data_IF_761717470021
#
_entry.id   IF_761717470021
#
_cell.length_a   1.000
_cell.length_b   1.000
_cell.length_c   1.000
_cell.angle_alpha   90.00
_cell.angle_beta   90.00
_cell.angle_gamma   90.00
#
_symmetry.space_group_name_H-M   'P 1'
#
loop_
_entity.id
_entity.type
_entity.pdbx_description
1 polymer ?
#
# COMPACT_ATOMS: atom_id res chain seq x y z
N UNK A 1 -13.39 0.34 -24.42
CA UNK A 1 -12.49 0.99 -23.25
C UNK A 1 -13.02 2.65 -22.60
N UNK A 2 -12.90 3.32 -23.53
CA UNK A 2 -13.59 5.05 -22.79
C UNK A 2 -14.92 4.79 -22.41
N UNK A 3 -15.63 3.99 -23.35
CA UNK A 3 -17.15 4.31 -23.00
C UNK A 3 -17.34 3.18 -21.63
N UNK A 4 -16.69 2.24 -21.27
CA UNK A 4 -16.43 1.13 -20.41
C UNK A 4 -16.15 1.55 -18.95
N UNK A 5 -15.03 2.97 -19.10
CA UNK A 5 -14.88 3.44 -18.06
C UNK A 5 -15.79 4.37 -17.45
N UNK A 6 -16.15 4.93 -18.47
CA UNK A 6 -17.55 6.16 -18.31
C UNK A 6 -18.69 5.44 -17.34
N UNK A 7 -19.01 3.93 -18.22
CA UNK A 7 -20.41 3.37 -17.39
C UNK A 7 -19.47 3.01 -15.69
N UNK A 8 -18.17 2.44 -15.69
CA UNK A 8 -17.96 2.53 -14.20
C UNK A 8 -18.20 3.94 -13.36
N UNK A 9 -18.51 4.78 -13.81
CA UNK A 9 -18.28 6.20 -13.16
C UNK A 9 -19.31 6.13 -11.64
N UNK A 10 -20.58 5.05 -11.98
CA UNK A 10 -21.31 4.75 -10.92
C UNK A 10 -20.54 3.90 -9.34
N UNK A 11 -19.80 3.11 -9.79
CA UNK A 11 -18.96 2.74 -8.75
C UNK A 11 -17.99 4.08 -8.49
N UNK A 12 -17.09 4.28 -8.71
CA UNK A 12 -16.28 5.51 -8.42
C UNK A 12 -16.23 7.28 -8.94
N UNK A 13 -17.69 7.53 -8.79
CA UNK A 13 -17.89 9.00 -9.59
C UNK A 13 -17.24 10.40 -8.94
N UNK A 14 -16.49 10.29 -8.00
CA UNK A 14 -15.60 10.92 -7.33
C UNK A 14 -14.40 11.02 -8.50
N UNK A 15 -13.76 9.63 -8.94
CA UNK A 15 -12.53 9.34 -9.48
C UNK A 15 -12.98 9.25 -11.17
N UNK A 16 -13.74 8.07 -11.84
CA UNK A 16 -13.64 7.97 -13.18
C UNK A 16 -13.48 9.16 -13.98
N UNK A 17 -14.76 9.56 -13.60
CA UNK A 17 -14.81 11.06 -14.69
C UNK A 17 -13.71 11.94 -14.40
N UNK A 18 -12.95 12.10 -13.53
CA UNK A 18 -12.04 12.79 -14.19
C UNK A 18 -10.83 12.38 -14.61
N UNK A 19 -10.79 11.04 -14.52
CA UNK A 19 -9.57 10.10 -15.70
C UNK A 19 -10.41 10.09 -16.88
N UNK A 20 -11.69 10.09 -17.56
CA UNK A 20 -12.10 10.10 -18.11
C UNK A 20 -11.38 11.02 -19.52
N UNK A 21 -11.84 12.42 -18.55
CA UNK A 21 -11.63 14.00 -18.78
C UNK A 21 -10.19 14.00 -19.11
N UNK A 22 -9.21 13.47 -18.58
CA UNK A 22 -7.97 13.40 -18.64
C UNK A 22 -7.76 12.47 -19.74
N UNK A 23 -7.90 10.95 -20.06
CA UNK A 23 -7.67 10.25 -21.32
C UNK A 23 -8.23 11.21 -22.73
N UNK A 24 -9.78 11.50 -22.49
CA UNK A 24 -9.62 12.62 -23.78
C UNK A 24 -9.02 13.33 -24.19
N UNK A 25 -8.50 14.40 -23.12
CA UNK A 25 -7.52 15.50 -23.13
C UNK A 25 -6.61 14.92 -24.08
N UNK A 26 -5.92 14.19 -23.85
CA UNK A 26 -4.46 13.46 -23.85
C UNK A 26 -4.73 12.88 -25.42
N UNK A 27 -5.59 12.08 -25.67
CA UNK A 27 -6.31 11.66 -26.96
C UNK A 27 -6.35 12.66 -28.12
N UNK A 28 -6.56 13.62 -27.56
CA UNK A 28 -6.62 14.82 -28.44
C UNK A 28 -5.26 15.24 -28.73
N UNK A 29 -4.28 16.13 -27.85
CA UNK A 29 -3.15 16.08 -28.22
C UNK A 29 -2.14 14.68 -28.75
N UNK A 30 -2.41 13.99 -28.52
CA UNK A 30 -1.31 12.54 -28.56
C UNK A 30 -2.51 11.66 -29.23
N UNK A 31 -2.68 11.94 -30.84
CA UNK A 31 -3.57 10.65 -31.02
C UNK A 31 -3.10 9.87 -31.94
N UNK A 32 -1.70 9.72 -31.74
CA UNK A 32 -0.97 8.32 -32.43
C UNK A 32 0.02 7.43 -31.62
N UNK A 33 -0.52 8.33 -30.06
CA UNK A 33 0.69 7.43 -29.43
C UNK A 33 -0.35 6.70 -28.29
N UNK A 34 0.25 5.28 -28.35
CA UNK A 34 -0.43 4.26 -27.72
C UNK A 34 -0.53 4.64 -26.37
N UNK A 35 -2.16 4.45 -26.19
CA UNK A 35 -2.62 4.86 -24.87
C UNK A 35 -3.04 3.54 -23.91
N UNK A 36 -2.55 3.45 -22.55
CA UNK A 36 -2.64 2.22 -21.65
C UNK A 36 -3.55 2.52 -20.18
N UNK A 37 -4.54 1.91 -20.35
CA UNK A 37 -5.29 2.18 -18.91
C UNK A 37 -4.88 1.20 -17.75
N UNK A 38 -4.29 1.27 -17.19
CA UNK A 38 -3.77 0.68 -15.40
C UNK A 38 -5.19 1.26 -14.19
N UNK A 39 -5.41 -0.17 -14.06
CA UNK A 39 -6.64 0.33 -12.94
C UNK A 39 -5.99 -0.44 -11.86
N UNK A 40 -6.18 0.59 -10.21
CA UNK A 40 -5.87 0.14 -9.27
C UNK A 40 -6.44 -0.66 -8.49
N UNK A 41 -7.47 -1.32 -9.04
CA UNK A 41 -8.57 -2.43 -8.25
C UNK A 41 -8.41 -3.82 -9.12
N UNK A 42 -7.38 -3.57 -10.32
CA UNK A 42 -6.74 -4.84 -11.40
C UNK A 42 -5.84 -6.05 -10.54
N UNK A 43 -5.24 -5.41 -9.51
CA UNK A 43 -4.46 -6.43 -8.65
C UNK A 43 -5.62 -7.53 -7.82
N UNK A 44 -6.17 -7.10 -7.44
CA UNK A 44 -7.56 -7.59 -6.78
C UNK A 44 -8.52 -8.51 -6.67
N UNK A 45 -8.74 -8.66 -8.21
CA UNK A 45 -9.50 -9.45 -9.24
C UNK A 45 -9.24 -11.05 -8.92
N UNK A 46 -7.97 -11.57 -8.24
CA UNK A 46 -7.79 -12.10 -7.61
C UNK A 46 -8.62 -12.78 -6.64
N UNK A 47 -8.89 -12.12 -5.49
CA UNK A 47 -9.65 -12.23 -4.29
C UNK A 47 -10.75 -13.24 -4.81
N UNK A 48 -11.09 -14.43 -4.02
CA UNK A 48 -11.45 -15.45 -3.86
C UNK A 48 -13.47 -15.07 -3.25
N UNK A 49 -14.52 -15.53 -3.35
CA UNK A 49 -15.86 -15.02 -3.28
C UNK A 49 -15.59 -14.30 -1.74
N UNK A 50 -15.21 -15.39 -0.85
CA UNK A 50 -15.06 -15.02 0.51
C UNK A 50 -14.44 -14.41 1.02
N UNK A 51 -13.71 -13.59 -0.13
CA UNK A 51 -12.78 -12.15 0.97
C UNK A 51 -13.57 -11.20 0.09
N UNK A 52 -14.32 -10.88 -1.49
CA UNK A 52 -14.61 -10.32 -1.63
C UNK A 52 -16.39 -9.69 -1.52
N UNK A 53 -17.24 -10.79 -1.37
CA UNK A 53 -18.64 -10.71 -0.62
C UNK A 53 -18.56 -10.02 0.58
N UNK A 54 -19.44 -9.12 0.26
CA UNK A 54 -19.87 -8.69 1.69
C UNK A 54 -21.01 -9.45 2.28
N UNK A 55 -21.50 -9.55 3.65
CA UNK A 55 -22.47 -10.58 4.27
C UNK A 55 -23.88 -9.43 4.04
N UNK A 56 -24.03 -8.99 3.40
CA UNK A 56 -24.73 -8.49 2.79
C UNK A 56 -26.32 -9.54 1.79
N UNK A 57 -27.75 -8.86 1.48
CA UNK A 57 -28.43 -9.65 0.59
C UNK A 57 -27.74 -9.72 -0.66
N UNK A 58 -27.41 -11.11 -0.62
CA UNK A 58 -26.21 -11.74 -2.63
C UNK A 58 -26.65 -10.84 -3.66
N UNK A 59 -28.63 -10.57 -3.63
CA UNK A 59 -28.68 -9.53 -4.65
C UNK A 59 -28.12 -8.25 -5.09
N UNK A 60 -28.01 -7.97 -3.57
CA UNK A 60 -26.94 -6.40 -3.92
C UNK A 60 -25.15 -6.94 -4.37
N UNK A 61 -24.81 -7.74 -4.53
CA UNK A 61 -23.42 -8.18 -5.51
C UNK A 61 -24.04 -8.81 -6.68
N UNK A 62 -25.35 -9.65 -7.15
CA UNK A 62 -25.50 -10.25 -8.18
C UNK A 62 -26.43 -8.94 -9.38
N UNK A 63 -27.30 -8.59 -8.81
CA UNK A 63 -27.70 -7.25 -9.62
C UNK A 63 -26.70 -6.36 -10.46
N UNK A 64 -27.16 -5.48 -11.16
CA UNK A 64 -26.45 -4.61 -11.32
C UNK A 64 -25.68 -3.31 -10.77
N UNK A 65 -26.19 -3.79 -9.23
CA UNK A 65 -25.44 -2.56 -8.12
C UNK A 65 -23.90 -3.35 -7.94
N UNK A 66 -23.67 -4.48 -7.74
CA UNK A 66 -22.14 -4.61 -8.42
C UNK A 66 -21.31 -4.34 -6.64
N UNK A 67 -22.07 -4.70 -5.55
CA UNK A 67 -21.79 -4.23 -4.45
C UNK A 67 -20.59 -5.47 -3.54
N UNK A 68 -19.38 -5.11 -4.03
CA UNK A 68 -18.46 -6.21 -3.54
C UNK A 68 -17.26 -5.55 -2.69
N UNK A 69 -15.99 -5.90 -2.12
CA UNK A 69 -14.94 -5.71 -2.25
C UNK A 69 -14.06 -5.43 -3.36
N UNK A 70 -13.41 -4.28 -3.96
CA UNK A 70 -13.29 -3.73 -4.92
C UNK A 70 -10.94 -3.77 -4.44
N UNK A 71 -10.85 -3.10 -3.23
CA UNK A 71 -9.73 -2.71 -2.79
C UNK A 71 -8.95 -2.00 -3.96
N UNK A 72 -7.99 -0.84 -3.69
CA UNK A 72 -7.12 0.21 -3.94
C UNK A 72 -5.80 -0.48 -3.86
N UNK A 73 -5.22 0.47 -4.35
CA UNK A 73 -3.47 0.65 -4.74
C UNK A 73 -2.86 -0.68 -5.22
N UNK A 74 -3.60 -1.37 -6.25
CA UNK A 74 -3.29 -2.93 -6.32
C UNK A 74 -2.40 -3.00 -7.29
N UNK A 75 -1.89 -1.34 -7.72
CA UNK A 75 -0.46 -1.15 -8.72
C UNK A 75 0.52 -1.43 -7.66
N UNK A 76 0.77 -0.37 -6.43
CA UNK A 76 1.23 0.02 -5.46
C UNK A 76 1.55 -1.73 -5.30
N UNK A 77 1.15 -2.31 -4.44
CA UNK A 77 0.72 -3.60 -3.76
C UNK A 77 1.59 -4.87 -4.93
N UNK A 78 1.00 -4.69 -6.23
CA UNK A 78 1.59 -5.78 -7.06
C UNK A 78 2.95 -5.23 -7.18
N UNK A 79 3.47 -4.17 -7.48
CA UNK A 79 5.14 -3.77 -7.61
C UNK A 79 5.87 -4.27 -6.52
N UNK A 80 5.21 -3.89 -5.18
CA UNK A 80 6.28 -4.85 -3.63
C UNK A 80 6.23 -5.90 -3.76
N UNK A 81 5.45 -6.24 -3.92
CA UNK A 81 5.37 -7.91 -3.69
C UNK A 81 6.38 -8.52 -5.23
N UNK A 82 6.57 -8.07 -6.03
CA UNK A 82 6.96 -8.82 -7.18
C UNK A 82 8.40 -8.45 -6.75
N UNK A 83 8.52 -7.25 -6.48
CA UNK A 83 10.06 -6.96 -6.10
C UNK A 83 10.28 -7.53 -4.30
N UNK A 84 9.91 -7.46 -3.65
CA UNK A 84 9.88 -8.62 -2.68
C UNK A 84 10.60 -9.68 -2.90
N UNK A 85 9.88 -10.49 -3.63
CA UNK A 85 10.20 -12.10 -4.09
C UNK A 85 12.05 -12.13 -5.08
N UNK A 86 12.16 -10.92 -5.76
CA UNK A 86 13.40 -10.78 -6.20
C UNK A 86 14.20 -10.24 -4.79
N UNK A 87 14.01 -9.59 -3.45
CA UNK A 87 14.71 -9.35 -2.62
C UNK A 87 14.73 -10.64 -2.11
N UNK A 88 14.15 -11.46 -1.92
CA UNK A 88 13.88 -12.79 -0.53
C UNK A 88 14.69 -13.55 -1.90
N UNK A 89 15.15 -13.91 -3.00
CA UNK A 89 15.77 -14.68 -3.77
C UNK A 89 14.92 -15.82 -3.85
N UNK A 90 13.52 -15.54 -4.08
CA UNK A 90 12.44 -16.58 -3.67
C UNK A 90 11.23 -16.34 -4.74
N UNK A 91 10.91 -17.13 -5.74
CA UNK A 91 9.89 -17.72 -6.73
C UNK A 91 8.86 -16.64 -5.72
N UNK A 92 8.08 -16.33 -6.42
CA UNK A 92 6.71 -14.99 -6.10
C UNK A 92 5.71 -16.46 -5.59
N UNK A 93 5.71 -17.22 -6.51
CA UNK A 93 4.52 -18.34 -6.45
C UNK A 93 4.66 -19.30 -5.45
N UNK A 94 5.69 -18.91 -4.03
CA UNK A 94 6.52 -19.86 -3.03
C UNK A 94 6.23 -19.25 -1.86
N UNK A 95 5.69 -17.32 -2.33
CA UNK A 95 5.77 -16.40 -0.93
C UNK A 95 4.34 -16.30 -0.47
N UNK A 96 4.14 -15.96 0.84
CA UNK A 96 2.77 -15.83 1.40
C UNK A 96 3.35 -14.23 2.15
N UNK A 97 3.11 -12.88 1.46
CA UNK A 97 3.52 -11.57 1.79
C UNK A 97 2.24 -10.86 2.07
N UNK A 98 2.46 -10.18 3.33
CA UNK A 98 1.60 -8.95 3.51
C UNK A 98 2.46 -7.59 3.38
N UNK A 99 1.77 -6.99 2.34
CA UNK A 99 1.65 -5.94 2.10
C UNK A 99 1.02 -4.45 2.55
N UNK A 100 2.16 -4.06 3.41
CA UNK A 100 1.22 -2.12 4.03
C UNK A 100 2.17 -1.34 2.95
N UNK A 101 0.76 -0.56 2.51
CA UNK A 101 0.72 0.41 1.56
C UNK A 101 0.34 1.47 2.60
N UNK A 102 1.21 2.37 3.13
CA UNK A 102 0.97 3.67 4.36
C UNK A 102 1.58 4.85 3.50
N UNK A 103 0.29 5.07 3.33
CA UNK A 103 0.78 7.06 2.91
C UNK A 103 -0.69 7.80 3.20
N UNK A 104 -1.15 9.18 3.00
CA UNK A 104 -2.33 9.51 3.72
C UNK A 104 -3.83 9.11 3.37
N UNK A 105 -3.35 7.84 2.32
CA UNK A 105 -4.40 7.08 1.91
C UNK A 105 -3.38 5.70 2.33
N UNK A 106 -4.26 4.59 3.22
CA UNK A 106 -3.33 3.39 3.80
C UNK A 106 -4.45 2.01 3.44
N UNK A 107 -3.90 0.87 2.81
CA UNK A 107 -3.89 0.01 2.61
C UNK A 107 -3.12 -1.41 2.68
N UNK A 108 -3.65 -2.27 3.26
CA UNK A 108 -2.76 -3.78 3.44
C UNK A 108 -3.71 -4.82 2.74
N UNK A 109 -2.77 -5.47 2.35
CA UNK A 109 -2.68 -6.65 0.87
C UNK A 109 -2.16 -7.94 1.55
N UNK A 110 -3.23 -8.97 1.29
CA UNK A 110 -2.62 -10.43 1.61
C UNK A 110 -2.08 -10.80 0.24
N UNK A 111 -0.95 -11.41 0.42
CA UNK A 111 -0.88 -11.69 -1.43
C UNK A 111 0.13 -13.32 -1.54
N UNK A 112 -0.42 -14.25 -2.04
CA UNK A 112 -0.34 -15.77 -1.63
C UNK A 112 -0.11 -16.00 -2.70
N UNK A 113 0.88 -16.29 -3.44
CA UNK A 113 1.74 -17.20 -4.76
C UNK A 113 1.45 -16.13 -5.97
N UNK A 114 1.64 -14.35 -5.55
CA UNK A 114 1.94 -13.47 -6.35
C UNK A 114 0.59 -12.76 -6.69
N UNK A 115 -0.85 -13.43 -5.62
CA UNK A 115 -2.50 -13.57 -6.11
C UNK A 115 -2.51 -12.44 -4.89
N UNK A 116 -3.59 -11.51 -4.96
CA UNK A 116 -4.77 -10.83 -4.04
C UNK A 116 -5.28 -11.86 -3.45
N UNK A 117 -5.28 -12.37 -2.14
CA UNK A 117 -6.19 -13.22 -1.50
C UNK A 117 -7.19 -12.15 -0.89
N UNK A 118 -6.78 -11.24 -0.57
CA UNK A 118 -7.43 -10.47 0.56
C UNK A 118 -7.41 -8.64 0.13
N UNK A 119 -7.61 -7.68 0.78
CA UNK A 119 -7.24 -6.21 1.11
C UNK A 119 -8.04 -6.05 1.83
N UNK A 120 -7.65 -4.66 2.32
CA UNK A 120 -8.39 -4.07 3.62
C UNK A 120 -9.40 -3.19 3.03
N UNK A 121 -9.08 -2.49 1.84
CA UNK A 121 -10.20 -1.42 1.40
C UNK A 121 -11.11 -2.07 0.89
N UNK A 122 -12.70 -1.54 0.76
CA UNK A 122 -13.46 -1.83 0.35
C UNK A 122 -14.17 -1.77 -1.15
N UNK A 123 -15.47 -1.71 -0.91
CA UNK A 123 -15.97 -1.03 -2.09
C UNK A 123 -15.41 0.46 -2.48
N UNK A 124 -15.23 1.09 -1.77
CA UNK A 124 -14.98 2.39 -1.40
C UNK A 124 -13.28 2.55 -0.72
N UNK A 125 -12.66 3.38 -1.17
CA UNK A 125 -11.22 3.31 0.04
C UNK A 125 -11.43 4.29 1.07
N UNK A 126 -12.34 4.36 1.62
CA UNK A 126 -12.94 4.82 2.99
C UNK A 126 -12.62 3.70 4.35
N UNK A 127 -13.10 1.92 3.61
CA UNK A 127 -12.78 0.93 4.48
C UNK A 127 -11.54 0.39 4.42
N UNK A 128 -10.85 -0.02 5.53
CA UNK A 128 -9.41 -0.63 6.05
C UNK A 128 -9.44 0.09 7.13
N UNK A 129 -8.03 0.30 7.17
CA UNK A 129 -7.27 1.11 8.41
C UNK A 129 -7.68 2.61 8.64
N UNK A 130 -7.40 3.03 9.59
CA UNK A 130 -7.36 4.51 9.74
C UNK A 130 -6.17 5.21 8.52
N UNK A 131 -6.58 6.55 8.88
CA UNK A 131 -5.43 6.90 7.40
C UNK A 131 -5.24 8.55 7.94
N UNK A 132 -5.13 9.26 6.76
CA UNK A 132 -4.75 10.65 7.45
C UNK A 132 -5.83 11.57 7.17
N UNK A 133 -7.34 11.53 7.03
CA UNK A 133 -8.49 12.15 6.96
C UNK A 133 -9.17 11.19 6.86
N UNK A 134 -9.28 9.87 6.79
CA UNK A 134 -10.39 9.11 6.48
C UNK A 134 -10.35 8.12 8.00
N UNK A 135 -11.83 7.76 8.38
CA UNK A 135 -11.72 7.12 8.97
C UNK A 135 -11.39 5.39 9.43
N UNK A 136 -11.60 4.86 8.00
CA UNK A 136 -11.03 3.31 8.26
C UNK A 136 -12.62 3.18 8.64
N UNK A 137 -12.13 1.35 8.68
CA UNK A 137 -13.83 1.03 9.69
C UNK A 137 -14.51 1.32 10.97
N UNK A 138 -15.63 1.60 10.76
CA UNK A 138 -16.40 1.68 11.85
C UNK A 138 -17.84 1.09 12.05
N UNK A 139 -18.22 1.31 13.17
CA UNK A 139 -19.81 0.76 13.41
C UNK A 139 -20.86 1.07 12.37
N UNK A 140 -21.29 0.56 10.94
CA UNK A 140 -22.40 1.20 10.30
C UNK A 140 -23.30 1.89 11.00
N UNK A 141 -24.11 1.41 12.20
CA UNK A 141 -24.58 1.54 13.27
C UNK A 141 -24.59 3.54 13.72
N UNK A 142 -23.17 4.03 13.51
CA UNK A 142 -23.30 5.03 13.55
C UNK A 142 -23.18 6.28 12.98
N UNK A 143 -23.75 5.73 11.41
CA UNK A 143 -24.09 6.65 10.39
C UNK A 143 -25.49 7.23 11.21
N UNK A 144 -26.32 6.79 11.18
CA UNK A 144 -27.99 7.32 11.66
C UNK A 144 -27.68 7.77 12.98
N UNK A 145 -26.89 7.45 13.59
CA UNK A 145 -26.70 8.07 15.31
C UNK A 145 -26.47 9.25 14.84
N UNK A 146 -25.17 9.53 14.03
CA UNK A 146 -24.27 10.66 13.94
C UNK A 146 -25.54 11.75 13.01
N UNK A 147 -26.57 11.64 12.24
CA UNK A 147 -27.08 11.93 11.46
C UNK A 147 -28.17 12.64 12.59
N UNK A 148 -28.78 11.94 13.43
CA UNK A 148 -29.40 11.88 14.34
C UNK A 148 -29.66 12.92 15.26
N UNK A 149 -28.09 12.98 15.90
CA UNK A 149 -27.49 13.95 16.94
C UNK A 149 -27.24 15.28 16.03
N UNK A 150 -26.61 15.47 14.80
CA UNK A 150 -26.02 16.46 14.89
C UNK A 150 -26.96 16.75 13.08
N UNK A 151 -28.19 16.73 13.27
CA UNK A 151 -29.26 16.90 11.82
C UNK A 151 -28.57 16.84 10.75
N UNK A 152 -27.20 16.48 10.16
CA UNK A 152 -26.30 16.14 9.25
C UNK A 152 -27.32 15.19 8.38
N UNK A 153 -27.06 14.92 7.37
CA UNK A 153 -27.10 14.33 5.95
C UNK A 153 -26.49 13.36 5.98
N UNK A 154 -27.04 11.89 5.05
CA UNK A 154 -25.82 10.94 4.99
C UNK A 154 -24.39 11.41 4.32
N UNK A 155 -24.63 12.33 3.14
CA UNK A 155 -23.43 12.78 2.65
C UNK A 155 -22.50 13.74 3.13
N UNK A 156 -23.24 14.27 4.31
CA UNK A 156 -22.62 15.03 5.42
C UNK A 156 -21.60 14.89 6.16
N UNK A 157 -22.40 13.06 6.82
CA UNK A 157 -21.65 12.00 7.54
C UNK A 157 -20.78 11.20 6.63
N UNK A 158 -20.87 10.75 5.52
CA UNK A 158 -19.55 10.57 4.86
C UNK A 158 -18.59 11.59 4.60
N UNK A 159 -18.75 12.52 4.25
CA UNK A 159 -18.04 13.56 3.75
C UNK A 159 -17.21 13.80 4.97
N UNK A 160 -17.29 13.75 6.42
CA UNK A 160 -16.97 14.28 7.64
C UNK A 160 -15.81 12.37 7.97
N UNK A 161 -16.35 11.16 7.79
CA UNK A 161 -15.63 10.09 7.53
C UNK A 161 -14.52 10.00 6.69
N UNK A 162 -15.05 10.85 4.80
CA UNK A 162 -13.70 10.86 4.47
C UNK A 162 -12.58 12.25 4.28
N UNK A 163 -13.38 13.17 5.11
CA UNK A 163 -12.21 14.26 5.04
C UNK A 163 -11.64 14.74 6.53
N UNK A 164 -12.50 14.41 7.64
CA UNK A 164 -12.48 15.10 8.91
C UNK A 164 -12.12 13.59 10.49
N UNK A 165 -11.98 12.63 9.52
CA UNK A 165 -11.58 11.70 10.76
C UNK A 165 -9.83 11.22 10.30
N UNK A 166 -9.70 10.46 10.95
CA UNK A 166 -8.43 9.23 10.83
C UNK A 166 -7.96 10.18 11.76
N UNK A 167 -6.50 10.55 11.36
CA UNK A 167 -5.36 10.86 12.34
C UNK A 167 -5.67 12.48 12.71
N UNK A 168 -6.44 13.34 11.77
CA UNK A 168 -6.74 14.58 11.94
C UNK A 168 -8.21 14.57 13.24
N UNK A 169 -8.44 13.77 12.44
CA UNK A 169 -9.89 13.93 13.30
C UNK A 169 -9.70 13.22 14.73
N UNK A 170 -8.71 11.94 15.53
CA UNK A 170 -8.56 11.94 16.61
C UNK A 170 -7.38 12.86 17.16
N UNK A 171 -6.33 13.23 16.27
CA UNK A 171 -5.07 14.06 17.30
C UNK A 171 -5.84 15.79 17.65
N UNK A 172 -6.76 16.41 16.20
CA UNK A 172 -7.53 17.38 16.35
C UNK A 172 -6.43 18.60 15.60
N UNK A 173 -5.13 17.98 15.29
CA UNK A 173 -4.52 18.71 14.41
C UNK A 173 -3.61 18.53 13.22
N UNK A 174 -3.32 17.24 12.69
CA UNK A 174 -3.15 17.26 11.63
C UNK A 174 -3.06 15.91 10.91
N UNK A 175 -3.17 15.93 9.28
CA UNK A 175 -3.80 14.70 8.51
C UNK A 175 -2.16 13.84 8.20
N UNK A 176 -0.70 15.51 8.47
CA UNK A 176 0.69 14.49 8.68
C UNK A 176 0.83 14.18 9.27
N UNK A 177 1.26 12.68 9.40
CA UNK A 177 2.26 12.00 10.25
C UNK A 177 3.37 12.34 10.56
N UNK A 178 4.16 13.60 10.16
CA UNK A 178 5.27 14.30 10.89
C UNK A 178 4.80 14.97 12.11
N UNK A 179 3.53 15.82 11.52
CA UNK A 179 3.15 16.63 12.48
C UNK A 179 2.83 16.03 13.46
N UNK A 180 1.81 14.58 13.96
CA UNK A 180 1.61 13.82 14.59
C UNK A 180 2.63 13.38 15.29
N UNK A 181 3.62 13.36 14.74
CA UNK A 181 4.86 12.25 15.44
C UNK A 181 5.41 13.35 16.64
N UNK A 182 6.18 14.04 15.70
CA UNK A 182 6.41 15.79 16.30
C UNK A 182 5.45 16.30 18.03
N UNK A 183 4.20 16.23 17.48
CA UNK A 183 3.21 16.53 18.51
C UNK A 183 3.17 15.49 19.89
N UNK A 184 3.74 14.02 19.44
CA UNK A 184 3.59 13.03 20.68
C UNK A 184 5.11 12.91 21.20
N UNK A 185 6.23 13.73 20.42
CA UNK A 185 7.34 13.61 21.47
C UNK A 185 7.41 14.88 22.37
N UNK A 186 6.54 15.98 21.56
CA UNK A 186 6.51 17.25 22.45
C UNK A 186 5.45 16.96 24.03
N UNK A 187 4.48 15.33 23.99
CA UNK A 187 3.76 15.26 24.80
C UNK A 187 2.19 15.34 24.79
N UNK A 188 1.93 15.62 23.57
CA UNK A 188 1.04 15.65 23.17
C UNK A 188 -0.17 14.09 23.20
N UNK A 189 -1.38 14.26 23.97
CA UNK A 189 -2.16 13.23 24.53
C UNK A 189 -2.81 12.05 23.53
N UNK A 190 -3.08 13.50 22.53
CA UNK A 190 -4.22 13.16 21.30
C UNK A 190 -3.21 12.65 20.29
N UNK A 191 -2.06 13.04 20.11
CA UNK A 191 -1.33 12.76 19.12
C UNK A 191 -0.75 11.35 19.52
N UNK A 192 -0.11 10.62 20.39
CA UNK A 192 -0.33 9.70 20.96
C UNK A 192 -1.51 8.82 20.85
N UNK A 193 -2.35 9.04 20.99
CA UNK A 193 -3.68 8.18 20.84
C UNK A 193 -3.58 8.42 19.33
N UNK A 194 -3.72 8.96 18.65
CA UNK A 194 -3.84 9.03 17.02
C UNK A 194 -3.05 7.82 16.68
N UNK A 195 -2.06 8.01 17.03
CA UNK A 195 -0.81 7.25 17.11
C UNK A 195 -1.16 5.60 16.45
N UNK A 196 -1.30 5.48 18.17
CA UNK A 196 -1.37 3.69 18.30
C UNK A 196 -2.80 3.52 17.63
N UNK A 197 -3.97 4.74 17.59
CA UNK A 197 -5.20 3.92 16.86
C UNK A 197 -4.39 3.78 15.35
N UNK A 198 -3.86 4.51 15.30
CA UNK A 198 -3.09 3.81 13.23
C UNK A 198 -2.20 2.96 13.39
N UNK A 199 -1.85 2.54 14.33
CA UNK A 199 -0.74 1.30 14.02
C UNK A 199 -1.60 0.11 14.56
N UNK A 200 -2.43 0.53 15.83
CA UNK A 200 -3.31 -0.63 15.98
C UNK A 200 -4.10 -1.35 15.20
N UNK A 201 -4.35 -0.61 14.18
CA UNK A 201 -5.62 -1.02 13.07
C UNK A 201 -4.68 -1.84 11.87
N UNK A 202 -3.48 -1.29 11.40
CA UNK A 202 -2.43 -2.03 10.83
C UNK A 202 -2.03 -3.17 11.23
N UNK A 203 -1.97 -3.32 12.32
CA UNK A 203 -1.54 -4.39 13.23
C UNK A 203 -2.45 -5.55 13.61
N UNK A 204 -3.85 -4.85 13.72
CA UNK A 204 -4.87 -6.18 13.45
C UNK A 204 -5.00 -6.47 12.36
N UNK A 205 -4.62 -6.08 11.15
CA UNK A 205 -5.02 -6.56 9.70
C UNK A 205 -3.70 -7.76 9.60
N UNK A 206 -2.51 -7.42 9.86
CA UNK A 206 -1.40 -7.82 9.64
C UNK A 206 -1.88 -9.32 10.59
N UNK A 207 -1.96 -9.67 11.80
CA UNK A 207 -2.86 -10.42 12.50
C UNK A 207 -3.71 -11.07 11.70
N UNK A 208 -4.87 -10.87 11.10
CA UNK A 208 -5.97 -11.63 10.39
C UNK A 208 -5.33 -11.97 9.27
N UNK A 209 -4.23 -11.62 8.33
CA UNK A 209 -3.95 -12.07 7.28
C UNK A 209 -2.48 -12.85 6.89
N UNK A 210 -2.26 -13.12 8.14
CA UNK A 210 -1.13 -13.85 8.75
C UNK A 210 -1.71 -15.26 8.81
N UNK A 211 -2.80 -15.60 10.01
CA UNK A 211 -3.97 -16.42 9.90
C UNK A 211 -4.00 -17.16 9.22
N UNK A 212 -5.19 -16.24 8.07
CA UNK A 212 -5.75 -16.74 6.82
C UNK A 212 -4.94 -17.20 5.83
N UNK A 213 -3.51 -16.96 5.82
CA UNK A 213 -2.62 -17.48 4.88
C UNK A 213 -1.40 -18.77 5.58
N UNK A 214 -2.11 -19.15 6.39
CA UNK A 214 -1.67 -19.46 7.39
C UNK A 214 0.12 -19.99 7.75
N UNK A 215 0.18 -18.92 7.54
CA UNK A 215 1.95 -18.21 7.82
C UNK A 215 1.89 -16.76 7.08
N UNK A 216 3.10 -16.45 7.16
CA UNK A 216 3.73 -14.77 6.47
C UNK A 216 5.65 -15.10 6.29
N UNK A 217 5.91 -15.22 5.23
CA UNK A 217 7.22 -15.09 4.50
C UNK A 217 7.89 -13.55 4.59
N UNK A 218 6.91 -12.82 4.74
CA UNK A 218 7.21 -11.15 4.83
C UNK A 218 6.32 -10.06 4.46
N UNK A 219 6.64 -9.23 5.81
CA UNK A 219 6.07 -8.16 5.84
C UNK A 219 6.70 -6.90 5.28
N UNK A 220 5.89 -5.99 4.25
CA UNK A 220 6.32 -5.24 3.16
C UNK A 220 5.61 -4.06 3.80
N UNK A 221 6.68 -2.75 4.09
CA UNK A 221 6.18 -1.69 4.17
C UNK A 221 6.65 -0.76 3.10
N UNK A 222 5.68 0.42 2.47
CA UNK A 222 5.76 1.35 1.85
C UNK A 222 4.31 2.29 1.37
N UNK A 223 4.82 3.34 0.64
CA UNK A 223 4.06 4.60 0.19
C UNK A 223 5.06 5.88 1.90
N UNK A 224 4.83 6.78 1.55
CA UNK A 224 4.91 7.82 2.22
C UNK A 224 5.05 7.43 3.36
N UNK A 225 4.59 6.75 4.54
CA UNK A 225 4.56 6.82 5.78
C UNK A 225 5.74 5.62 5.72
N UNK A 226 5.08 4.57 5.37
CA UNK A 226 5.43 2.94 5.21
C UNK A 226 6.97 3.30 5.33
N UNK A 227 7.50 3.92 4.41
CA UNK A 227 9.34 4.20 4.04
C UNK A 227 9.70 4.48 5.08
N UNK A 228 9.16 5.98 5.63
CA UNK A 228 10.17 7.03 6.61
C UNK A 228 9.55 6.98 8.03
N UNK A 229 8.14 6.60 8.52
CA UNK A 229 8.27 6.60 9.90
C UNK A 229 8.69 5.35 10.63
N UNK A 230 9.86 4.65 11.07
CA UNK A 230 10.61 3.90 11.83
C UNK A 230 9.63 3.80 13.06
N UNK A 231 9.23 5.04 13.23
CA UNK A 231 8.19 4.40 15.11
C UNK A 231 6.89 4.18 14.24
N UNK A 232 6.04 3.94 13.93
CA UNK A 232 5.09 3.25 12.73
C UNK A 232 5.06 1.95 12.92
N UNK A 233 6.19 1.53 11.91
CA UNK A 233 6.83 0.12 11.82
C UNK A 233 7.08 -0.44 13.19
N UNK A 234 7.64 -0.22 13.90
CA UNK A 234 8.28 -0.27 15.78
C UNK A 234 6.95 -0.77 16.06
N UNK A 235 5.86 0.27 15.86
CA UNK A 235 4.24 0.15 16.60
C UNK A 235 3.25 -0.90 16.05
N UNK A 236 3.54 -1.37 14.59
CA UNK A 236 3.02 -2.19 14.10
C UNK A 236 3.17 -3.32 14.38
N UNK A 237 5.05 -3.04 14.41
CA UNK A 237 5.54 -4.83 14.68
C UNK A 237 5.79 -5.30 15.96
N UNK A 238 5.30 -4.34 16.96
CA UNK A 238 5.37 -5.18 18.58
C UNK A 238 4.09 -5.85 18.53
N UNK A 239 4.66 -6.79 19.76
CA UNK A 239 3.82 -7.80 19.78
C UNK A 239 3.89 -8.77 18.44
N UNK A 240 4.18 -8.81 17.68
CA UNK A 240 3.90 -9.79 16.62
C UNK A 240 5.15 -11.28 16.90
N UNK A 241 5.84 -11.08 18.15
CA UNK A 241 7.08 -11.92 18.10
C UNK A 241 6.08 -13.48 18.08
N UNK A 242 4.83 -13.78 19.04
CA UNK A 242 4.25 -14.74 19.12
C UNK A 242 4.30 -15.55 17.71
N UNK A 243 3.90 -14.72 16.84
CA UNK A 243 3.84 -15.18 15.41
C UNK A 243 5.34 -15.59 14.17
N UNK A 244 6.65 -15.66 15.45
CA UNK A 244 7.79 -15.41 14.78
C UNK A 244 7.98 -14.58 14.17
N UNK A 245 7.55 -12.83 14.20
CA UNK A 245 8.28 -11.58 13.79
C UNK A 245 8.99 -10.88 14.86
N UNK A 246 10.01 -10.73 14.71
CA UNK A 246 11.31 -10.19 15.50
C UNK A 246 11.80 -9.22 14.51
N UNK A 247 12.14 -8.06 14.49
CA UNK A 247 13.01 -7.05 14.21
C UNK A 247 14.08 -5.78 14.37
N UNK A 248 14.95 -5.72 13.91
CA UNK A 248 16.29 -5.14 14.60
C UNK A 248 15.48 -3.53 14.36
N UNK A 249 15.80 -3.05 15.62
CA UNK A 249 15.79 -1.45 15.79
C UNK A 249 16.67 -0.56 15.15
N UNK A 250 17.28 -1.11 14.98
CA UNK A 250 18.90 -0.09 14.44
C UNK A 250 19.00 -0.22 13.00
N UNK A 251 18.39 -1.72 12.36
CA UNK A 251 17.94 -1.52 10.78
C UNK A 251 16.80 -0.68 10.19
N UNK A 252 15.56 -0.83 11.48
CA UNK A 252 14.31 -0.13 11.36
C UNK A 252 14.61 1.52 11.42
N UNK A 253 15.82 2.02 12.18
CA UNK A 253 15.73 3.37 12.02
C UNK A 253 16.60 3.94 10.88
N UNK A 254 16.68 3.28 9.89
CA UNK A 254 16.84 3.73 8.65
C UNK A 254 15.56 4.37 7.85
N UNK A 255 15.66 5.31 6.95
CA UNK A 255 14.66 5.86 6.11
C UNK A 255 15.23 5.74 4.92
N UNK A 256 14.28 5.43 4.08
CA UNK A 256 14.10 5.25 1.95
C UNK A 256 15.39 6.01 1.73
N UNK A 257 16.61 5.74 1.41
CA UNK A 257 17.52 6.70 1.79
C UNK A 257 17.86 7.19 -0.09
N UNK A 258 17.17 8.44 -0.39
CA UNK A 258 17.84 8.71 -1.54
C UNK A 258 19.22 8.75 -1.56
N UNK A 259 19.38 8.52 -3.18
CA UNK A 259 21.13 7.90 -3.14
C UNK A 259 21.93 9.01 -3.80
N UNK A 260 21.58 10.23 -2.74
CA UNK A 260 22.40 11.41 -2.89
C UNK A 260 23.43 11.66 -1.70
N UNK A 261 23.77 10.70 -0.76
CA UNK A 261 24.67 10.66 0.26
C UNK A 261 25.37 9.28 1.02
N UNK A 262 25.40 8.20 -0.06
CA UNK A 262 25.95 6.72 0.28
C UNK A 262 27.47 7.30 0.10
N UNK A 263 28.66 7.13 0.23
CA UNK A 263 29.90 6.86 -0.44
C UNK A 263 29.97 5.53 -1.35
N UNK A 264 29.87 5.75 -2.43
CA UNK A 264 30.18 4.68 -3.74
C UNK A 264 31.71 3.87 -3.05
N UNK A 265 30.95 2.54 -2.56
CA UNK A 265 31.61 0.93 -2.74
C UNK A 265 32.46 1.70 -4.22
N UNK A 266 33.54 2.09 -4.57
CA UNK A 266 34.25 2.50 -5.65
C UNK A 266 34.60 0.97 -5.96
N UNK A 267 33.91 0.78 -7.20
CA UNK A 267 34.74 -0.05 -8.46
C UNK A 267 35.49 1.23 -9.30
N UNK A 268 36.56 1.45 -9.04
CA UNK A 268 37.64 2.52 -9.81
C UNK A 268 37.11 2.19 -11.71
N UNK A 269 36.68 2.60 -12.21
CA UNK A 269 37.22 3.27 -13.74
C UNK A 269 36.81 4.40 -14.35
N UNK A 270 37.64 4.98 -15.15
CA UNK A 270 37.85 6.72 -15.47
C UNK A 270 36.05 7.29 -16.37
N UNK A 271 36.30 8.63 -16.35
CA UNK A 271 35.22 9.34 -16.49
C UNK A 271 35.01 9.27 -18.54
N UNK A 272 34.49 10.21 -18.73
CA UNK A 272 33.56 11.41 -18.88
C UNK A 272 31.92 11.59 -19.62
N UNK A 273 31.75 12.59 -19.42
CA UNK A 273 30.19 12.66 -19.72
C UNK A 273 29.38 13.38 -21.07
N UNK A 274 28.30 12.97 -22.27
CA UNK A 274 27.48 13.90 -22.05
C UNK A 274 25.88 13.13 -22.70
N UNK A 275 24.95 14.34 -21.96
CA UNK A 275 23.70 14.47 -22.33
C UNK A 275 23.01 13.06 -23.10
N UNK A 276 21.47 12.41 -22.85
CA UNK A 276 20.03 12.91 -23.40
C UNK A 276 18.92 12.27 -22.62
N UNK A 277 17.84 12.89 -21.81
CA UNK A 277 16.67 11.92 -20.97
C UNK A 277 16.12 11.92 -22.17
N UNK A 278 15.29 10.16 -22.11
CA UNK A 278 14.32 9.63 -22.61
C UNK A 278 13.62 9.29 -21.60
N UNK A 279 12.28 9.71 -21.88
CA UNK A 279 10.81 9.58 -20.85
C UNK A 279 10.36 8.46 -20.92
N UNK A 280 10.96 7.53 -20.08
CA UNK A 280 10.20 6.09 -19.48
C UNK A 280 9.49 5.90 -17.94
N UNK A 281 8.77 6.49 -17.63
CA UNK A 281 7.76 6.91 -16.36
C UNK A 281 8.06 5.30 -15.22
N UNK A 282 9.00 5.28 -15.16
CA UNK A 282 9.16 4.34 -14.29
C UNK A 282 9.25 4.60 -12.87
N UNK A 283 7.92 4.86 -11.63
CA UNK A 283 7.98 5.87 -10.45
C UNK A 283 8.49 4.87 -10.30
N UNK A 284 9.84 6.15 -8.69
CA UNK A 284 10.07 5.43 -7.61
C UNK A 284 9.30 4.82 -6.77
N UNK A 285 9.45 3.74 -6.49
CA UNK A 285 9.23 3.01 -5.09
C UNK A 285 9.89 3.19 -4.01
N UNK A 286 9.99 3.50 -3.19
CA UNK A 286 11.14 2.80 -2.00
C UNK A 286 9.80 1.68 -1.19
N UNK A 287 10.43 0.78 -0.29
CA UNK A 287 10.06 0.37 0.89
C UNK A 287 11.00 -0.70 1.64
N UNK A 288 10.31 -1.27 2.48
CA UNK A 288 10.97 -1.94 3.77
C UNK A 288 10.28 -3.26 3.68
N UNK A 289 11.35 -4.10 3.69
CA UNK A 289 10.69 -5.70 4.15
C UNK A 289 11.46 -6.05 5.01
N UNK A 290 10.55 -6.83 6.10
CA UNK A 290 10.87 -7.51 6.65
C UNK A 290 10.78 -9.31 6.75
N UNK A 291 12.02 -10.05 6.26
CA UNK A 291 11.92 -10.57 5.63
C UNK A 291 11.94 -12.13 7.04
N UNK A 292 11.28 -13.02 6.87
CA UNK A 292 11.28 -13.71 7.73
C UNK A 292 12.56 -15.57 7.26
N UNK A 293 13.37 -15.65 8.05
CA UNK A 293 14.19 -16.92 8.25
C UNK A 293 14.15 -17.84 9.13
N UNK A 294 14.22 -18.95 8.63
CA UNK A 294 13.97 -20.30 9.90
C UNK A 294 15.71 -20.58 10.07
N UNK A 295 15.77 -20.26 11.59
CA UNK A 295 17.02 -20.90 11.94
C UNK A 295 16.85 -21.99 12.51
N UNK A 296 17.57 -22.72 12.70
CA UNK A 296 17.62 -23.85 12.02
C UNK A 296 16.97 -25.05 13.53
N UNK A 297 16.58 -26.19 13.39
CA UNK A 297 16.11 -26.77 14.54
C UNK A 297 17.15 -28.39 14.66
N UNK A 298 17.25 -27.92 16.25
CA UNK A 298 18.21 -28.99 16.92
C UNK A 298 17.00 -29.95 17.19
N UNK A 299 17.26 -31.39 16.83
CA UNK A 299 16.09 -32.44 17.59
C UNK A 299 16.45 -32.46 19.25
N UNK A 300 16.10 -31.74 19.69
CA UNK A 300 15.10 -32.12 21.15
C UNK A 300 14.96 -30.63 21.87
N UNK A 301 13.61 -30.37 21.60
CA UNK A 301 12.87 -29.42 22.56
C UNK A 301 12.35 -28.58 21.00
N UNK A 302 11.39 -28.79 20.89
CA UNK A 302 10.90 -27.82 19.60
C UNK A 302 10.86 -26.53 19.72
N UNK A 303 11.77 -24.97 19.58
CA UNK A 303 11.12 -23.35 19.44
C UNK A 303 11.90 -23.50 18.25
N UNK A 304 11.07 -23.26 17.18
CA UNK A 304 11.48 -22.68 15.93
C UNK A 304 11.75 -20.86 16.54
N UNK A 305 12.92 -20.16 16.67
CA UNK A 305 13.32 -18.72 16.45
C UNK A 305 13.49 -18.70 15.04
N UNK A 306 12.61 -17.77 14.51
CA UNK A 306 12.56 -17.24 13.09
C UNK A 306 13.36 -15.77 13.58
N UNK A 307 13.97 -15.19 12.93
CA UNK A 307 14.61 -14.28 13.11
C UNK A 307 14.51 -13.15 11.43
N UNK A 308 13.86 -12.30 11.98
CA UNK A 308 13.92 -10.70 10.43
C UNK A 308 14.55 -9.65 10.63
N UNK A 309 15.03 -9.49 9.40
CA UNK A 309 16.05 -8.10 9.21
C UNK A 309 15.01 -7.16 8.31
N UNK A 310 14.89 -5.83 8.73
CA UNK A 310 14.01 -4.95 8.22
C UNK A 310 14.80 -4.59 6.70
N UNK A 311 14.99 -4.66 5.44
CA UNK A 311 16.05 -3.78 4.55
C UNK A 311 15.09 -2.71 3.91
N UNK A 312 15.38 -1.32 3.63
CA UNK A 312 15.30 -0.47 2.95
C UNK A 312 15.81 -0.51 1.67
N UNK A 313 15.16 -0.68 0.59
CA UNK A 313 15.56 -0.38 -0.93
C UNK A 313 14.91 0.92 -1.91
N UNK A 314 15.73 1.30 -2.46
CA UNK A 314 15.19 2.35 -3.45
C UNK A 314 15.49 2.25 -4.85
N UNK A 315 15.22 1.11 -5.84
CA UNK A 315 15.34 1.01 -7.12
C UNK A 315 15.29 2.19 -8.21
N UNK A 316 16.09 2.10 -8.87
CA UNK A 316 16.34 2.53 -10.07
C UNK A 316 16.82 1.75 -11.58
N UNK A 317 15.66 1.73 -12.37
CA UNK A 317 16.25 1.06 -13.26
C UNK A 317 16.83 1.63 -14.61
N UNK A 318 17.83 1.82 -15.04
CA UNK A 318 18.04 2.32 -16.54
C UNK A 318 18.70 1.33 -17.28
N UNK A 319 17.83 0.61 -18.31
CA UNK A 319 18.29 -0.34 -19.43
C UNK A 319 17.45 -0.09 -20.13
N UNK A 320 17.82 0.21 -21.78
CA UNK A 320 19.22 -0.09 -22.54
C UNK A 320 18.62 -0.66 -23.72
N UNK A 321 18.60 0.62 -24.63
CA UNK A 321 18.20 0.52 -26.17
C UNK A 321 19.16 -0.06 -27.29
N UNK A 322 18.99 -1.09 -27.24
CA UNK A 322 20.02 -1.70 -28.45
C UNK A 322 18.70 -2.21 -29.35
N UNK A 323 19.00 -1.59 -30.38
CA UNK A 323 18.57 -1.43 -32.04
C UNK A 323 18.55 -0.71 -32.85
N UNK A 324 18.67 -0.18 -33.52
CA UNK A 324 19.17 0.21 -35.11
C UNK A 324 20.19 -0.10 -36.30
N UNK A 325 19.26 -1.00 -36.86
CA UNK A 325 20.14 -1.95 -38.11
C UNK A 325 18.95 -0.61 -39.10
N UNK A 326 19.88 -0.53 -40.29
CA UNK A 326 19.94 -0.01 -41.37
C UNK A 326 20.41 1.68 -41.90
N UNK A 327 21.32 2.14 -42.21
CA UNK A 327 21.10 3.02 -43.24
C UNK A 327 22.39 3.54 -44.04
N UNK A 328 22.92 3.22 -45.01
CA UNK A 328 24.03 4.55 -46.12
C UNK A 328 24.50 5.91 -45.58
N UNK A 329 25.98 5.22 -45.63
CA UNK A 329 26.70 6.44 -46.24
C UNK A 329 28.44 6.12 -46.30
N UNK A 330 28.31 5.33 -46.77
CA UNK A 330 29.57 5.68 -48.25
C UNK A 330 30.34 4.72 -48.61
#
# INVERSE_FOLDING_TARGET
MINDIDQLSELAPLHNPANVVGIKAFKQILPDVPAVAVFDTAFHQTMPEQSYLYSLPYDYYKKNFGIRKYGFHGTSHKFVTERAAELLGRPLEELRLISCHLGNGASIAAVEGGKSIDTSMGFTPLAGVAMGTRSGNIDPALIPFIMEKTGHTAEEVLSTLNKKSGLLGVSGLSSDLRDIEEATEEGNDRAEVALDIFASRIHKYIGSYAARMNGVDAIIFTAGIGENSSEVRARVLRGLEFMGVYWDPSLNNMRGRSIHQLPALTCKSNRHPNKRRSNDCKRRYAFSVIKFEKLFSNKEKSFFLLKAACYNVVQYEAKGSGAKDERDRT
#
